data_IF_123752269713
#
_entry.id   IF_123752269713
#
_cell.length_a   1.000
_cell.length_b   1.000
_cell.length_c   1.000
_cell.angle_alpha   90.00
_cell.angle_beta   90.00
_cell.angle_gamma   90.00
#
_symmetry.space_group_name_H-M   'P 1'
#
loop_
_entity.id
_entity.type
_entity.pdbx_description
1 polymer ?
#
# COMPACT_ATOMS: atom_id res chain seq x y z
N UNK A 1 1.29 -6.38 2.17
CA UNK A 1 2.38 -7.59 1.88
C UNK A 1 2.93 -6.50 0.74
N UNK A 2 3.57 -5.30 1.20
CA UNK A 2 4.79 -4.64 0.41
C UNK A 2 5.64 -3.74 0.91
N UNK A 3 4.28 -3.28 1.78
CA UNK A 3 4.83 -2.43 2.73
C UNK A 3 5.24 -2.34 4.41
N UNK A 4 5.37 -3.44 4.52
CA UNK A 4 5.93 -4.44 5.97
C UNK A 4 7.59 -4.88 5.81
N UNK A 5 7.50 -5.60 4.40
CA UNK A 5 9.12 -5.82 3.98
C UNK A 5 9.63 -5.09 2.58
N UNK A 6 9.38 -4.41 2.90
CA UNK A 6 10.35 -3.54 1.49
C UNK A 6 10.19 -4.26 0.28
N UNK A 7 9.78 -5.61 0.26
CA UNK A 7 9.96 -6.22 -0.97
C UNK A 7 8.54 -6.32 -1.69
N UNK A 8 8.83 -6.17 -3.08
CA UNK A 8 7.86 -6.59 -3.77
C UNK A 8 8.37 -7.59 -5.43
N UNK A 9 7.08 -8.10 -5.89
CA UNK A 9 7.11 -9.08 -7.24
C UNK A 9 6.45 -7.85 -8.73
N UNK A 10 7.92 -8.41 -9.55
CA UNK A 10 7.72 -8.23 -10.66
C UNK A 10 6.28 -8.61 -11.36
N UNK A 11 4.65 -8.00 -12.13
CA UNK A 11 4.25 -8.99 -12.84
C UNK A 11 4.69 -9.47 -13.78
N UNK A 12 4.49 -10.62 -13.75
CA UNK A 12 5.02 -11.55 -14.24
C UNK A 12 6.39 -12.59 -13.91
N UNK A 13 7.16 -12.17 -12.11
CA UNK A 13 8.02 -12.31 -12.02
C UNK A 13 8.20 -13.04 -10.81
N UNK A 14 9.29 -14.33 -10.71
CA UNK A 14 9.08 -15.13 -9.67
C UNK A 14 9.88 -14.19 -8.50
N UNK A 15 10.94 -13.36 -9.19
CA UNK A 15 12.14 -12.86 -7.81
C UNK A 15 11.71 -12.11 -7.50
N UNK A 16 11.68 -11.91 -5.79
CA UNK A 16 11.93 -10.75 -4.66
C UNK A 16 12.87 -9.51 -5.30
N UNK A 17 11.98 -8.43 -4.91
CA UNK A 17 13.29 -7.55 -5.26
C UNK A 17 13.36 -6.74 -4.00
N UNK A 18 14.13 -6.34 -3.25
CA UNK A 18 13.95 -5.67 -1.88
C UNK A 18 14.30 -4.53 -2.21
N UNK A 19 13.63 -3.23 -1.87
CA UNK A 19 13.60 -1.89 -2.03
C UNK A 19 13.49 -0.85 -0.45
N UNK A 20 14.04 0.21 -0.22
CA UNK A 20 13.90 0.85 0.68
C UNK A 20 13.25 2.25 0.00
N UNK A 21 12.10 2.37 0.35
CA UNK A 21 10.97 3.46 -0.27
C UNK A 21 10.28 4.08 1.23
N UNK A 22 10.24 5.28 1.20
CA UNK A 22 9.41 5.96 2.09
C UNK A 22 8.13 6.43 0.88
N UNK A 23 7.33 5.81 1.88
CA UNK A 23 5.40 6.07 0.76
C UNK A 23 5.25 7.06 1.13
N UNK A 24 4.81 8.20 0.53
CA UNK A 24 4.06 10.16 1.53
C UNK A 24 3.20 9.63 0.07
N UNK A 25 1.52 9.90 1.29
CA UNK A 25 0.19 9.52 0.39
C UNK A 25 -0.42 11.19 0.82
N UNK A 26 -1.02 11.73 -0.53
CA UNK A 26 -1.73 13.13 0.25
C UNK A 26 -3.15 12.65 -1.08
N UNK A 27 -4.13 12.69 -0.35
CA UNK A 27 -5.48 12.50 -0.59
C UNK A 27 -6.76 13.55 -0.04
N UNK A 28 -7.10 14.19 -1.20
CA UNK A 28 -7.98 15.10 -0.30
C UNK A 28 -9.72 14.50 -0.18
N UNK A 29 -9.16 13.42 -0.65
CA UNK A 29 -10.77 12.70 -0.01
C UNK A 29 -10.45 12.34 1.14
N UNK A 30 -11.75 11.70 2.12
CA UNK A 30 -11.52 11.33 3.40
C UNK A 30 -11.39 9.94 3.06
N UNK A 31 -10.18 9.37 3.45
CA UNK A 31 -9.67 7.85 3.52
C UNK A 31 -10.57 7.00 4.62
N UNK A 32 -11.38 7.82 5.51
CA UNK A 32 -12.20 6.60 6.49
C UNK A 32 -13.31 6.53 6.10
N UNK A 33 -13.90 6.88 5.23
CA UNK A 33 -15.20 7.48 4.45
C UNK A 33 -14.89 6.13 3.07
N UNK A 34 -13.70 6.30 2.26
CA UNK A 34 -13.70 5.14 1.42
C UNK A 34 -12.83 3.89 2.02
N UNK A 35 -12.43 3.63 3.43
CA UNK A 35 -12.79 2.39 3.65
C UNK A 35 -13.78 1.77 4.33
N UNK A 36 -14.80 2.65 4.59
CA UNK A 36 -15.99 2.25 5.23
C UNK A 36 -16.50 2.36 3.69
N UNK A 37 -16.67 2.18 2.97
CA UNK A 37 -17.10 2.29 1.36
C UNK A 37 -16.97 1.01 1.23
N UNK A 38 -15.45 0.31 1.53
CA UNK A 38 -15.05 -0.71 0.83
C UNK A 38 -14.25 -0.47 -0.18
N UNK A 39 -14.23 0.92 -0.82
CA UNK A 39 -13.31 1.36 -1.95
C UNK A 39 -11.37 1.82 -1.46
N UNK A 40 -11.26 1.81 -0.14
CA UNK A 40 -10.04 1.86 0.10
C UNK A 40 -9.65 0.71 1.04
N UNK A 41 -8.78 -0.12 0.78
CA UNK A 41 -8.37 -1.16 1.56
C UNK A 41 -7.95 -0.68 2.79
N UNK A 42 -8.52 -1.03 4.11
CA UNK A 42 -7.90 -0.63 5.59
C UNK A 42 -6.65 -1.04 6.04
N UNK A 43 -6.25 -1.25 5.28
CA UNK A 43 -5.04 -2.53 6.08
C UNK A 43 -3.54 -1.40 5.33
N UNK A 44 -4.12 -0.58 4.39
CA UNK A 44 -2.86 0.30 3.26
C UNK A 44 -3.15 1.45 4.28
N UNK A 45 -4.40 1.52 5.14
CA UNK A 45 -4.65 3.16 5.85
C UNK A 45 -4.20 3.12 7.17
N UNK A 46 -3.97 2.03 7.48
CA UNK A 46 -3.30 1.68 8.99
C UNK A 46 -1.80 1.44 9.29
N UNK A 47 -1.07 1.67 7.57
CA UNK A 47 0.08 1.48 7.27
C UNK A 47 0.91 2.72 6.98
N UNK A 48 0.36 3.88 6.70
CA UNK A 48 0.58 4.68 5.85
C UNK A 48 0.88 5.38 7.26
#
# INVERSE_FOLDING_TARGET
RVLADGEFYRVGGTTPIKVDVRIIAATHQDLEKLVQAGNFREDLFHRL
#
